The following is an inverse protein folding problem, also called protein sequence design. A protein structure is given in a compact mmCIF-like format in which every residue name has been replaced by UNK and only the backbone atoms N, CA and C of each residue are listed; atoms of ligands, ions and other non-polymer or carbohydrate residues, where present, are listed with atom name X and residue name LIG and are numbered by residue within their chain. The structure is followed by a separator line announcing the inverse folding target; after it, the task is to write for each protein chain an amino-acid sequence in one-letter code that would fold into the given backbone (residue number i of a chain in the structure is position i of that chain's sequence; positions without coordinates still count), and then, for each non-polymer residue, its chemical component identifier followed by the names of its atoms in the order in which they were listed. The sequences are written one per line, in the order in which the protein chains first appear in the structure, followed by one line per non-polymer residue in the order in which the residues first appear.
data_IF_155520640882
#
_entry.id   IF_155520640882
#
_cell.length_a   1.000
_cell.length_b   1.000
_cell.length_c   1.000
_cell.angle_alpha   90.00
_cell.angle_beta   90.00
_cell.angle_gamma   90.00
#
_symmetry.space_group_name_H-M   'P 1'
#
loop_
_entity.id
_entity.type
_entity.pdbx_description
1 polymer ?
#
# COMPACT_ATOMS: atom_id res chain seq x y z
N UNK A 1 3.41 -9.37 22.00
CA UNK A 1 3.65 -9.91 21.03
C UNK A 1 2.21 -10.72 20.23
N UNK A 2 1.19 -11.32 20.92
CA UNK A 2 0.51 -12.18 21.46
C UNK A 2 -1.00 -11.60 20.78
N UNK A 3 -0.56 -9.90 21.12
CA UNK A 3 -1.84 -8.78 21.03
C UNK A 3 -2.25 -8.96 20.06
N UNK A 4 -1.56 -8.73 19.17
CA UNK A 4 -2.17 -8.37 17.63
C UNK A 4 -2.05 -9.35 16.19
N UNK A 5 -2.93 -8.86 15.68
CA UNK A 5 -3.34 -9.83 14.64
C UNK A 5 -2.08 -10.32 13.96
N UNK A 6 -1.95 -11.62 13.77
CA UNK A 6 -0.75 -12.47 13.02
C UNK A 6 0.26 -12.13 14.12
N UNK A 7 0.67 -11.50 15.10
CA UNK A 7 1.50 -11.19 15.84
C UNK A 7 2.30 -12.40 16.26
N UNK A 8 1.91 -13.74 16.57
CA UNK A 8 2.57 -14.94 16.46
C UNK A 8 3.08 -15.78 15.54
N UNK A 9 2.25 -15.37 13.82
CA UNK A 9 3.05 -15.60 12.75
C UNK A 9 4.22 -15.83 12.27
N UNK A 10 5.13 -16.44 12.26
CA UNK A 10 7.03 -15.96 11.83
C UNK A 10 6.46 -15.71 10.30
N UNK A 11 5.37 -17.31 9.52
CA UNK A 11 5.40 -17.22 8.26
C UNK A 11 4.59 -15.76 7.82
N UNK A 12 3.65 -15.32 8.50
CA UNK A 12 3.35 -14.27 7.93
C UNK A 12 3.94 -12.86 8.02
N UNK A 13 5.14 -12.85 8.65
CA UNK A 13 6.69 -11.70 8.96
C UNK A 13 7.29 -12.11 7.43
N UNK A 14 7.62 -13.18 7.03
CA UNK A 14 8.28 -13.58 5.98
C UNK A 14 7.92 -13.17 4.75
N UNK A 15 6.03 -13.32 4.53
CA UNK A 15 5.56 -12.69 3.78
C UNK A 15 5.57 -11.40 3.38
N UNK A 16 5.45 -10.06 4.41
CA UNK A 16 5.37 -9.11 5.13
C UNK A 16 6.74 -8.92 4.19
N UNK A 17 8.20 -9.32 5.05
CA UNK A 17 9.44 -9.04 4.33
C UNK A 17 9.73 -8.98 2.93
N UNK A 18 9.14 -10.32 2.22
CA UNK A 18 9.50 -10.98 1.08
C UNK A 18 8.54 -9.55 0.15
N UNK A 19 7.78 -9.39 0.33
CA UNK A 19 6.46 -8.30 -0.08
C UNK A 19 7.03 -7.03 -0.40
N UNK A 20 7.92 -6.47 0.92
CA UNK A 20 8.02 -4.96 1.33
C UNK A 20 9.28 -4.96 -0.18
N UNK A 21 10.13 -5.96 -0.63
CA UNK A 21 11.48 -5.58 -1.14
C UNK A 21 11.84 -6.66 -1.78
N UNK A 22 11.89 -8.18 -1.56
CA UNK A 22 12.60 -9.20 -1.71
C UNK A 22 12.12 -9.96 -3.73
N UNK A 23 10.83 -9.63 -3.37
CA UNK A 23 9.35 -10.05 -4.61
C UNK A 23 10.13 -9.77 -5.77
N UNK A 24 10.34 -8.47 -5.84
CA UNK A 24 10.92 -7.67 -7.47
C UNK A 24 12.02 -8.29 -7.72
N UNK A 25 12.88 -8.68 -6.96
CA UNK A 25 13.98 -9.25 -7.37
C UNK A 25 14.44 -10.48 -7.95
N UNK A 26 12.86 -11.25 -7.99
CA UNK A 26 12.82 -12.49 -8.21
C UNK A 26 12.98 -12.86 -10.22
N UNK A 27 14.13 -13.73 -10.84
CA UNK A 27 14.04 -13.44 -11.91
C UNK A 27 12.23 -13.85 -12.86
N UNK A 28 11.69 -14.68 -12.33
CA UNK A 28 10.30 -15.17 -13.50
C UNK A 28 9.69 -13.08 -13.50
N UNK A 29 10.20 -12.47 -12.55
CA UNK A 29 9.29 -10.85 -12.77
C UNK A 29 9.96 -9.96 -13.32
N UNK A 30 11.29 -10.21 -14.30
CA UNK A 30 12.36 -9.63 -14.80
C UNK A 30 11.51 -8.88 -15.98
N UNK A 31 11.14 -9.36 -16.77
CA UNK A 31 10.56 -8.91 -18.10
C UNK A 31 8.98 -7.99 -18.09
N UNK A 32 8.77 -7.93 -16.89
CA UNK A 32 7.85 -7.03 -16.75
C UNK A 32 7.68 -5.91 -15.69
N UNK A 33 7.01 -4.47 -16.64
CA UNK A 33 6.09 -3.81 -16.19
C UNK A 33 5.96 -3.59 -15.10
N UNK A 34 4.42 -4.08 -15.16
CA UNK A 34 3.58 -4.01 -13.90
C UNK A 34 3.32 -4.83 -13.28
N UNK A 35 3.04 -5.41 -11.95
CA UNK A 35 2.22 -6.41 -11.36
C UNK A 35 0.89 -5.58 -11.08
N UNK A 36 0.03 -6.81 -10.92
CA UNK A 36 -1.10 -7.05 -9.94
C UNK A 36 -1.09 -7.56 -9.09
N UNK A 37 -1.13 -7.28 -7.40
CA UNK A 37 -1.01 -8.45 -6.74
C UNK A 37 -2.91 -8.75 -5.96
N UNK A 38 -2.62 -9.55 -6.29
CA UNK A 38 -4.11 -10.21 -5.42
C UNK A 38 -4.07 -11.38 -4.61
N UNK A 39 -4.70 -11.35 -3.39
CA UNK A 39 -4.49 -12.59 -2.31
C UNK A 39 -5.79 -13.56 -2.97
N UNK A 40 -5.22 -14.67 -2.07
CA UNK A 40 -6.28 -15.66 -1.77
C UNK A 40 -7.54 -15.30 -1.35
N UNK A 41 -8.62 -15.64 -1.60
CA UNK A 41 -9.94 -15.30 -0.52
C UNK A 41 -10.30 -13.51 -0.65
N UNK A 42 -10.27 -12.79 -1.94
CA UNK A 42 -10.66 -11.77 -2.02
C UNK A 42 -11.95 -12.08 -3.20
N UNK A 43 -12.75 -11.17 -2.88
CA UNK A 43 -13.44 -10.63 -4.33
C UNK A 43 -13.05 -9.71 -5.12
N UNK A 44 -14.22 -9.60 -6.17
CA UNK A 44 -14.08 -8.29 -6.85
C UNK A 44 -16.03 -8.07 -7.27
N UNK A 45 -15.98 -7.16 -7.17
CA UNK A 45 -17.95 -6.98 -6.80
C UNK A 45 -18.07 -6.64 -7.79
N UNK A 46 -17.48 -5.88 -9.23
CA UNK A 46 -17.44 -4.99 -10.44
C UNK A 46 -16.79 -5.70 -11.80
N UNK A 47 -17.39 -5.92 -12.61
CA UNK A 47 -16.93 -6.58 -14.03
C UNK A 47 -15.39 -5.26 -14.14
N UNK A 48 -14.11 -5.92 -14.68
CA UNK A 48 -13.20 -4.93 -15.13
C UNK A 48 -13.31 -5.40 -16.36
N UNK A 49 -13.54 -4.26 -16.83
CA UNK A 49 -14.02 -4.19 -18.70
C UNK A 49 -12.58 -3.90 -19.31
N UNK A 50 -11.74 -3.56 -18.84
CA UNK A 50 -10.19 -2.78 -19.85
C UNK A 50 -9.23 -3.41 -19.26
N UNK A 51 -8.19 -3.46 -19.54
CA UNK A 51 -6.94 -3.60 -19.13
C UNK A 51 -6.18 -2.16 -18.00
N UNK A 52 -6.12 -2.70 -16.91
CA UNK A 52 -5.95 -2.12 -15.98
C UNK A 52 -4.48 -1.91 -16.40
N UNK A 53 -3.48 -2.41 -16.90
CA UNK A 53 -2.10 -2.09 -17.17
C UNK A 53 -2.35 -0.96 -18.12
N UNK A 54 -2.39 -1.44 -19.53
CA UNK A 54 -2.11 -0.34 -20.28
C UNK A 54 -3.12 0.75 -20.20
N UNK A 55 -4.27 0.65 -19.12
CA UNK A 55 -4.93 1.90 -18.60
C UNK A 55 -4.16 2.62 -17.47
N UNK A 56 -2.97 1.89 -16.81
CA UNK A 56 -2.10 2.67 -16.23
C UNK A 56 -0.58 3.56 -16.59
N UNK A 57 -0.51 2.81 -17.86
CA UNK A 57 0.24 3.14 -18.42
C UNK A 57 0.01 4.75 -19.23
N UNK A 58 -1.20 4.42 -20.09
CA UNK A 58 -2.04 5.68 -20.80
C UNK A 58 -1.72 6.85 -20.08
N UNK A 59 -2.22 6.63 -18.69
CA UNK A 59 -2.62 7.91 -18.10
C UNK A 59 -1.41 7.94 -16.99
N UNK A 60 -0.40 8.16 -17.16
CA UNK A 60 0.84 8.20 -16.41
C UNK A 60 1.13 7.47 -15.29
N UNK A 61 -0.08 6.61 -14.64
CA UNK A 61 0.73 6.15 -12.92
C UNK A 61 1.53 4.68 -12.97
N UNK A 62 1.73 5.22 -12.07
CA UNK A 62 2.72 4.61 -11.26
C UNK A 62 2.52 2.92 -10.28
N UNK A 63 1.35 4.19 -9.59
CA UNK A 63 0.79 3.28 -8.78
C UNK A 63 -0.44 2.90 -8.27
N UNK A 64 -1.23 1.89 -7.72
CA UNK A 64 -2.54 2.39 -8.08
C UNK A 64 -3.52 0.99 -6.51
N UNK A 65 -4.48 1.18 -5.76
CA UNK A 65 -5.06 1.16 -5.15
C UNK A 65 -6.49 1.44 -5.21
N UNK A 66 -7.24 0.15 -4.14
CA UNK A 66 -8.78 0.10 -4.27
C UNK A 66 -9.39 0.70 -2.57
N UNK A 67 -8.47 0.18 -1.45
CA UNK A 67 -8.62 1.27 -0.12
C UNK A 67 -7.18 1.22 0.44
N UNK A 68 -8.00 2.79 1.37
CA UNK A 68 -6.63 3.01 2.21
C UNK A 68 -7.03 2.82 3.44
N UNK A 69 -6.82 2.76 4.74
CA UNK A 69 -6.59 2.77 6.04
C UNK A 69 -5.79 2.95 7.32
N UNK A 70 -5.59 3.21 8.07
CA UNK A 70 -5.18 3.10 9.09
C UNK A 70 -4.39 1.49 9.48
N UNK A 71 -3.48 1.78 9.69
CA UNK A 71 -2.43 0.41 10.18
C UNK A 71 -2.75 0.58 12.48
N UNK A 72 -2.58 -0.44 12.08
CA UNK A 72 -1.88 -0.58 14.07
C UNK A 72 -1.59 -0.34 14.63
N UNK A 73 -1.34 0.94 15.50
CA UNK A 73 -0.21 1.76 15.78
C UNK A 73 1.33 0.63 16.06
N UNK A 74 0.32 -0.55 17.18
CA UNK A 74 1.80 -1.57 17.88
C UNK A 74 2.34 -2.12 16.93
N UNK A 75 1.90 -2.28 15.66
CA UNK A 75 2.62 -3.09 14.82
C UNK A 75 4.03 -2.26 13.85
N UNK A 76 3.62 -0.95 13.82
CA UNK A 76 4.80 -0.03 12.89
C UNK A 76 5.31 0.92 14.04
N UNK A 77 5.44 1.11 14.93
CA UNK A 77 5.89 1.93 16.00
C UNK A 77 6.83 2.42 15.79
N UNK A 78 7.99 2.14 15.28
CA UNK A 78 9.30 2.12 14.88
C UNK A 78 9.92 2.87 13.51
N UNK A 79 9.08 2.25 12.45
CA UNK A 79 8.62 2.78 10.98
C UNK A 79 9.04 3.92 10.89
N UNK A 80 8.17 4.74 11.18
CA UNK A 80 8.50 5.67 10.81
C UNK A 80 9.35 6.75 11.12
N UNK A 81 9.98 6.87 12.85
CA UNK A 81 11.35 6.97 13.35
C UNK A 81 12.55 6.93 12.73
N UNK A 82 12.64 5.12 12.00
CA UNK A 82 13.62 4.34 11.05
C UNK A 82 13.78 5.40 9.84
N UNK A 83 12.44 5.23 9.20
CA UNK A 83 12.01 5.99 7.94
C UNK A 83 12.99 7.48 8.12
N UNK A 84 12.04 8.44 9.01
CA UNK A 84 12.39 10.01 9.00
C UNK A 84 14.28 10.10 9.23
N UNK A 85 14.84 8.98 9.83
CA UNK A 85 16.18 8.99 9.97
C UNK A 85 17.37 8.93 8.38
N UNK A 86 16.45 7.41 7.95
CA UNK A 86 16.65 7.23 6.70
C UNK A 86 16.84 8.50 5.79
N UNK A 87 15.55 9.40 5.45
CA UNK A 87 15.66 10.81 4.91
C UNK A 87 16.30 11.55 4.98
N UNK A 88 16.51 11.70 6.70
CA UNK A 88 17.98 12.85 6.54
C UNK A 88 19.48 12.56 6.56
N UNK A 89 19.38 11.24 6.65
CA UNK A 89 20.75 10.77 5.98
C UNK A 89 21.17 10.52 4.52
N UNK A 90 19.74 10.19 3.80
CA UNK A 90 20.02 10.50 2.65
C UNK A 90 19.40 11.76 1.99
N UNK A 91 19.34 13.01 3.00
CA UNK A 91 19.34 14.13 2.31
C UNK A 91 18.09 14.35 1.31
N UNK A 92 16.75 13.37 1.66
CA UNK A 92 15.84 13.57 0.82
C UNK A 92 14.96 14.10 1.43
N UNK A 93 14.78 15.61 0.85
CA UNK A 93 13.50 16.68 1.09
C UNK A 93 12.37 16.87 0.44
N UNK A 94 12.51 16.47 -0.76
CA UNK A 94 11.32 16.38 -1.53
C UNK A 94 10.57 15.57 -1.73
N UNK A 95 9.47 15.52 -1.18
CA UNK A 95 8.47 14.70 -1.13
C UNK A 95 6.80 15.14 -0.72
N UNK A 96 6.10 15.22 -1.90
CA UNK A 96 4.87 16.61 -2.33
C UNK A 96 4.04 15.45 -1.60
N UNK A 97 3.69 14.28 -1.66
CA UNK A 97 2.62 13.16 -1.64
C UNK A 97 2.98 12.45 -0.04
N UNK A 98 4.31 12.57 0.44
CA UNK A 98 4.39 12.13 1.69
C UNK A 98 4.18 13.03 3.02
N UNK A 99 3.08 13.88 2.54
CA UNK A 99 2.58 14.53 4.08
C UNK A 99 1.21 14.06 3.88
N UNK A 100 0.45 13.49 2.87
CA UNK A 100 -0.04 13.01 3.17
C UNK A 100 -0.44 11.68 4.58
N UNK A 101 1.14 11.15 4.03
CA UNK A 101 1.10 9.85 5.59
C UNK A 101 1.43 10.68 6.58
N UNK A 102 1.65 11.95 6.71
CA UNK A 102 2.16 12.47 8.17
C UNK A 102 0.50 13.53 8.79
N UNK A 103 1.17 13.36 10.07
CA UNK A 103 -0.02 14.61 10.77
C UNK A 103 0.59 16.06 10.60
N UNK A 104 -0.29 16.93 10.97
CA UNK A 104 0.52 18.59 11.15
C UNK A 104 1.63 18.30 12.26
N UNK A 105 2.19 17.79 13.24
CA UNK A 105 3.65 17.28 13.98
C UNK A 105 4.46 16.84 13.41
N UNK A 106 4.12 16.27 11.81
CA UNK A 106 5.65 15.60 11.44
C UNK A 106 5.26 14.32 10.98
N UNK A 107 4.54 13.30 12.07
CA UNK A 107 4.08 12.10 12.83
C UNK A 107 3.64 11.22 11.77
N UNK A 108 3.95 10.10 11.75
CA UNK A 108 3.21 9.05 10.91
C UNK A 108 1.63 8.81 11.28
N UNK A 109 0.57 9.30 10.37
CA UNK A 109 -0.47 9.07 10.60
C UNK A 109 -1.44 7.85 10.90
N UNK A 110 -0.75 7.16 10.19
CA UNK A 110 -0.87 5.08 10.19
C UNK A 110 -1.77 5.35 8.71
N UNK A 111 -2.23 6.31 8.20
CA UNK A 111 -2.84 5.63 6.81
C UNK A 111 -1.88 5.20 5.51
N UNK A 112 -2.31 3.68 5.39
CA UNK A 112 -1.75 3.16 4.23
C UNK A 112 -2.61 2.81 2.98
N UNK A 113 -2.20 2.53 1.59
CA UNK A 113 -2.81 1.95 0.67
C UNK A 113 -2.27 0.57 1.05
N UNK A 114 -3.36 -0.27 1.31
CA UNK A 114 -3.90 -1.81 1.37
C UNK A 114 -3.22 -2.40 0.05
N UNK A 115 -1.75 -2.89 0.39
CA UNK A 115 -1.17 -3.72 -0.30
C UNK A 115 -1.97 -5.04 -1.00
N UNK A 116 -2.91 -6.06 -0.44
CA UNK A 116 -3.62 -7.01 -0.70
C UNK A 116 -4.06 -6.72 -2.00
N UNK A 117 -4.66 -5.57 -2.44
CA UNK A 117 -4.56 -4.57 -3.79
C UNK A 117 -3.69 -4.00 -4.10
N UNK A 118 -2.56 -4.18 -4.86
CA UNK A 118 -1.85 -3.45 -5.73
C UNK A 118 -1.27 -3.59 -7.13
N UNK A 119 -1.74 -2.51 -7.67
CA UNK A 119 -0.95 -2.14 -9.20
C UNK A 119 0.09 -1.67 -8.98
N UNK A 120 0.91 -1.80 -9.02
CA UNK A 120 2.40 -0.81 -9.51
C UNK A 120 3.16 -1.05 -10.80
N UNK A 121 4.05 -0.13 -11.61
CA UNK A 121 5.28 -0.26 -11.73
C UNK A 121 6.31 -1.05 -10.73
N UNK A 122 7.14 -2.11 -11.65
CA UNK A 122 8.29 -2.21 -10.78
C UNK A 122 9.31 -1.48 -10.84
N UNK A 123 9.06 -0.11 -11.67
CA UNK A 123 10.53 0.24 -11.98
C UNK A 123 10.54 1.17 -10.31
N UNK A 124 9.22 1.34 -9.45
CA UNK A 124 9.35 2.14 -7.95
C UNK A 124 10.69 1.56 -7.21
N UNK A 125 10.06 0.03 -7.35
CA UNK A 125 10.91 -1.26 -6.07
C UNK A 125 12.05 -1.78 -6.62
N UNK A 126 12.06 -1.71 -8.15
CA UNK A 126 13.61 -1.78 -8.48
C UNK A 126 14.85 -0.35 -8.81
N UNK A 127 13.98 0.66 -8.51
CA UNK A 127 15.14 1.91 -8.10
C UNK A 127 16.31 1.18 -7.13
N UNK A 128 16.93 1.50 -7.38
CA UNK A 128 18.48 1.56 -6.58
C UNK A 128 18.31 2.14 -4.86
N UNK A 129 17.81 3.61 -4.58
CA UNK A 129 17.58 4.16 -4.15
C UNK A 129 15.59 3.71 -3.38
N UNK A 130 14.90 2.72 -3.83
CA UNK A 130 13.87 1.66 -3.12
C UNK A 130 15.11 0.37 -2.14
N UNK A 131 15.79 -0.05 -2.90
CA UNK A 131 16.43 -1.10 -2.73
C UNK A 131 17.51 -0.74 -1.33
N UNK A 132 18.27 0.27 -1.61
CA UNK A 132 18.84 0.97 -0.21
C UNK A 132 17.56 1.60 0.85
N UNK A 133 16.33 2.12 0.50
CA UNK A 133 15.34 2.06 1.75
C UNK A 133 15.17 0.88 2.19
N UNK A 134 14.39 0.10 1.79
CA UNK A 134 14.27 -1.69 2.17
C UNK A 134 15.38 -2.22 2.51
N UNK A 135 16.86 -2.23 2.39
CA UNK A 135 17.79 -2.82 3.71
C UNK A 135 18.51 -1.76 4.41
N UNK A 136 17.62 -0.85 4.36
CA UNK A 136 18.78 0.08 5.22
C UNK A 136 17.01 -0.16 6.91
N UNK A 137 15.75 -0.43 6.50
CA UNK A 137 14.51 -0.83 7.62
C UNK A 137 14.97 -2.18 7.64
N UNK A 138 15.63 -3.42 6.71
CA UNK A 138 15.70 -4.56 6.88
C UNK A 138 16.43 -4.93 8.55
N UNK A 139 17.65 -3.79 8.08
CA UNK A 139 18.76 -3.65 9.32
C UNK A 139 17.99 -4.39 10.30
N UNK A 140 16.92 -3.31 10.98
CA UNK A 140 16.27 -2.83 12.44
C UNK A 140 15.23 -3.79 12.90
N UNK A 141 15.52 -5.02 12.16
CA UNK A 141 14.41 -6.38 12.76
C UNK A 141 12.77 -6.17 12.61
N UNK A 142 12.68 -5.22 12.48
CA UNK A 142 11.01 -4.54 12.72
C UNK A 142 9.85 -5.43 12.19
N UNK A 143 9.94 -5.75 11.12
CA UNK A 143 9.28 -7.37 10.37
C UNK A 143 9.06 -7.89 11.11
N UNK A 144 10.29 -8.34 12.40
CA UNK A 144 10.18 -10.00 12.56
C UNK A 144 9.79 -9.13 14.55
N UNK A 145 10.32 -8.04 14.94
CA UNK A 145 10.06 -7.29 16.32
C UNK A 145 9.19 -6.92 16.54
N UNK A 146 8.31 -6.27 15.41
CA UNK A 146 6.98 -5.23 15.60
C UNK A 146 5.87 -6.13 14.56
N UNK A 147 6.12 -6.42 13.53
CA UNK A 147 5.16 -7.20 12.39
C UNK A 147 5.04 -5.76 11.56
N UNK A 148 6.21 -5.14 11.25
CA UNK A 148 6.20 -4.13 10.01
C UNK A 148 5.55 -4.89 8.51
N UNK A 149 4.08 -4.45 7.99
CA UNK A 149 3.48 -4.53 6.90
C UNK A 149 4.39 -4.18 6.01
N UNK A 150 3.92 -4.98 5.03
CA UNK A 150 4.24 -4.56 3.30
C UNK A 150 3.97 -3.24 2.98
N UNK A 151 2.39 -2.84 3.58
CA UNK A 151 1.72 -1.65 2.86
C UNK A 151 2.04 -0.49 3.50
N UNK A 152 2.28 -0.61 5.02
CA UNK A 152 2.86 0.81 5.02
C UNK A 152 3.96 1.02 4.73
N UNK A 153 4.89 0.29 4.44
CA UNK A 153 6.32 0.22 4.06
C UNK A 153 6.23 0.81 2.92
N UNK A 154 5.23 -0.02 1.55
CA UNK A 154 4.90 0.82 0.51
C UNK A 154 4.57 2.08 0.13
N UNK A 155 3.47 2.56 1.00
CA UNK A 155 2.49 3.24 1.25
C UNK A 155 3.65 4.57 1.59
N UNK A 156 4.55 4.32 2.76
CA UNK A 156 5.76 5.55 2.54
C UNK A 156 7.02 5.77 1.97
N UNK A 157 7.04 4.81 0.69
CA UNK A 157 8.12 5.03 -0.08
C UNK A 157 7.16 5.54 -1.17
N UNK A 158 5.99 5.04 -1.69
CA UNK A 158 5.17 5.98 -2.81
C UNK A 158 5.29 7.11 -2.10
N UNK A 159 4.95 7.93 -0.85
CA UNK A 159 4.68 9.09 -0.43
C UNK A 159 6.65 9.50 -0.60
N UNK A 160 7.49 8.79 -0.56
CA UNK A 160 8.29 9.63 -0.67
C UNK A 160 8.74 10.19 -1.93
N UNK A 161 8.89 8.92 -2.96
CA UNK A 161 8.76 9.25 -4.11
C UNK A 161 8.22 9.65 -5.65
N UNK A 162 7.09 9.83 -5.72
CA UNK A 162 5.48 9.84 -6.15
C UNK A 162 5.24 10.84 -5.64
N UNK A 163 4.38 11.78 -6.93
CA UNK A 163 3.13 12.55 -6.83
C UNK A 163 1.75 12.13 -6.71
N UNK A 164 1.11 12.83 -6.33
CA UNK A 164 -0.13 12.27 -6.31
C UNK A 164 -0.74 11.84 -7.47
N UNK A 165 -0.86 12.36 -8.48
CA UNK A 165 -0.96 12.24 -10.24
C UNK A 165 -0.03 11.01 -10.48
N UNK A 166 0.41 10.63 -9.97
CA UNK A 166 1.32 9.35 -10.83
C UNK A 166 0.47 8.38 -9.70
N UNK A 167 -0.29 8.57 -8.77
CA UNK A 167 -1.55 7.47 -8.04
C UNK A 167 -2.37 7.05 -8.37
N UNK A 168 -2.90 6.13 -8.70
CA UNK A 168 -4.57 5.98 -9.12
C UNK A 168 -4.82 5.47 -7.69
N UNK A 169 -6.65 5.68 -8.13
CA UNK A 169 -7.36 5.25 -6.44
C UNK A 169 -8.76 4.84 -7.71
N UNK A 170 -8.43 3.04 -7.85
CA UNK A 170 -9.47 2.80 -8.81
C UNK A 170 -11.06 2.64 -8.15
N UNK A 171 -11.30 4.01 -8.14
CA UNK A 171 -12.72 4.05 -7.70
C UNK A 171 -13.99 2.73 -8.39
N UNK A 172 -13.80 2.38 -9.54
CA UNK A 172 -14.84 1.89 -10.26
C UNK A 172 -14.30 0.13 -10.18
N UNK A 173 -13.49 0.23 -8.88
CA UNK A 173 -13.59 -1.26 -8.44
C UNK A 173 -14.06 -1.70 -7.33
N UNK A 174 -15.06 -2.80 -7.19
CA UNK A 174 -15.43 -3.19 -5.82
C UNK A 174 -14.95 -4.15 -5.63
N UNK A 175 -14.21 -4.30 -4.50
CA UNK A 175 -13.36 -5.34 -3.35
C UNK A 175 -13.75 -6.12 -2.42
N UNK A 176 -13.32 -6.77 -1.59
CA UNK A 176 -13.04 -7.51 -0.58
C UNK A 176 -12.13 -8.30 -0.40
N UNK A 177 -11.76 -7.60 0.76
CA UNK A 177 -10.38 -8.88 1.75
C UNK A 177 -10.81 -9.27 2.74
N UNK A 178 -10.96 -10.40 3.36
CA UNK A 178 -11.01 -10.47 4.73
C UNK A 178 -12.38 -9.88 5.25
N UNK A 179 -13.09 -9.48 6.13
CA UNK A 179 -14.24 -8.39 6.76
C UNK A 179 -14.30 -6.80 6.27
N UNK A 180 -12.91 -6.48 5.55
CA UNK A 180 -13.20 -5.17 4.87
C UNK A 180 -13.76 -5.45 3.23
N UNK A 181 -14.85 -4.26 3.34
CA UNK A 181 -15.21 -4.58 1.72
C UNK A 181 -15.49 -3.21 1.39
N UNK A 182 -15.06 -3.29 -0.52
CA UNK A 182 -15.32 -1.50 -1.13
C UNK A 182 -16.24 -1.72 -1.85
N UNK A 183 -17.80 -1.47 -1.42
CA UNK A 183 -18.70 -1.70 -2.71
C UNK A 183 -18.85 -0.23 -3.52
N UNK A 184 -19.03 -0.43 -4.86
CA UNK A 184 -19.06 0.53 -5.94
C UNK A 184 -20.82 0.64 -6.29
N UNK A 185 -21.45 1.61 -6.31
CA UNK A 185 -22.49 1.57 -6.36
C UNK A 185 -22.63 1.82 -8.21
N UNK A 186 -22.81 0.79 -8.68
CA UNK A 186 -22.82 0.80 -10.19
C UNK A 186 -23.44 0.03 -10.81
N UNK A 187 -25.06 0.75 -11.09
CA UNK A 187 -26.11 -0.64 -10.64
C UNK A 187 -26.08 -2.08 -11.59
N UNK A 188 -25.43 -1.56 -13.08
CA UNK A 188 -25.34 -2.37 -13.87
C UNK A 188 -23.89 -3.58 -13.78
N UNK A 189 -22.50 -2.87 -13.31
CA UNK A 189 -21.49 -3.74 -13.56
C UNK A 189 -20.68 -4.09 -12.35
N UNK A 190 -21.28 -4.04 -11.30
CA UNK A 190 -21.38 -4.43 -9.78
C UNK A 190 -22.23 -4.80 -9.52
N UNK A 191 -21.55 -6.01 -8.37
CA UNK A 191 -23.12 -6.70 -7.57
C UNK A 191 -22.33 -6.93 -6.50
N UNK A 192 -22.57 -6.25 -5.13
CA UNK A 192 -22.42 -6.33 -4.15
C UNK A 192 -23.76 -6.82 -3.31
N UNK A 193 -22.41 -7.63 -2.35
CA UNK A 193 -23.75 -8.06 -1.36
C UNK A 193 -24.79 -7.30 -0.37
N UNK A 194 -25.74 -7.94 -0.10
CA UNK A 194 -26.74 -6.87 0.33
C UNK A 194 -25.97 -6.54 1.41
N UNK A 195 -25.09 -7.09 2.72
CA UNK A 195 -24.73 -6.95 3.59
C UNK A 195 -23.36 -6.19 4.00
N UNK A 196 -22.62 -6.10 2.31
CA UNK A 196 -21.54 -5.25 2.05
C UNK A 196 -21.51 -3.94 2.61
N UNK A 197 -20.11 -3.79 4.10
CA UNK A 197 -20.01 -2.54 4.78
C UNK A 197 -19.26 -1.71 3.53
N UNK A 198 -19.55 -0.56 2.80
CA UNK A 198 -18.68 0.16 2.46
C UNK A 198 -17.49 0.97 2.88
N UNK A 199 -16.51 0.27 3.45
CA UNK A 199 -15.36 0.69 4.23
C UNK A 199 -14.85 2.12 3.90
N UNK A 200 -15.60 2.81 2.20
CA UNK A 200 -14.78 4.18 2.38
C UNK A 200 -15.38 5.22 3.31
N UNK A 201 -16.69 4.75 4.18
CA UNK A 201 -16.91 5.71 4.95
C UNK A 201 -16.96 4.98 6.24
N UNK A 202 -16.03 4.43 6.72
CA UNK A 202 -15.51 3.34 7.88
C UNK A 202 -14.21 4.81 8.56
N UNK A 203 -14.81 4.94 10.10
CA UNK A 203 -13.48 5.78 11.16
C UNK A 203 -12.16 5.25 10.48
N UNK A 204 -11.58 4.30 10.35
CA UNK A 204 -10.47 4.22 10.28
C UNK A 204 -10.05 3.90 8.21
N UNK A 205 -11.04 4.83 7.29
CA UNK A 205 -10.75 4.36 6.06
C UNK A 205 -10.12 6.02 5.68
N UNK A 206 -8.67 5.93 5.29
CA UNK A 206 -8.19 7.65 4.68
C UNK A 206 -8.68 8.07 3.28
N UNK A 207 -9.73 7.37 3.03
CA UNK A 207 -10.14 7.58 1.65
C UNK A 207 -10.07 8.91 1.54
N UNK A 208 -11.22 9.70 2.59
CA UNK A 208 -11.63 10.91 2.86
C UNK A 208 -10.44 11.90 2.29
N UNK A 209 -9.65 11.88 3.49
CA UNK A 209 -8.25 12.41 3.51
C UNK A 209 -7.19 12.47 2.05
N UNK A 210 -7.66 11.32 0.95
CA UNK A 210 -7.11 11.29 0.13
C UNK A 210 -7.92 11.92 -1.00
N UNK A 211 -9.00 11.92 -1.10
CA UNK A 211 -9.87 12.62 -1.74
C UNK A 211 -9.48 14.22 -1.52
N UNK A 212 -9.27 14.74 -0.54
CA UNK A 212 -8.93 16.00 -0.21
C UNK A 212 -7.74 16.79 -0.23
N UNK A 213 -6.77 15.77 -0.51
CA UNK A 213 -5.51 16.01 -0.19
C UNK A 213 -4.97 16.66 -1.96
N UNK A 214 -4.39 17.34 -1.84
CA UNK A 214 -4.16 18.39 -3.03
C UNK A 214 -2.32 17.82 -3.61
#
# INVERSE_FOLDING_TARGET
MSQVKYGTSVAYRHMCRWFSGLFVMHPLLSGYEFYWRVEPGVDFYCKINYDVFQWMEDNNKSYGFVISLLELPKTVTSLWPITREYLKQRRITNSTLLNFFLNDYGNYNLCHFWSNFEIARFSIWRDPAYLDYFTYLDRWDGFYLERWGDAPVHSLWVGIRLNKSQVHFFHDIGYRHDTISRCVNDGSRCKCPKSAINFDFHKDSCLARWLEYK
#
